data_IF_954746303623
#
_entry.id   IF_954746303623
#
_cell.length_a   1.000
_cell.length_b   1.000
_cell.length_c   1.000
_cell.angle_alpha   90.00
_cell.angle_beta   90.00
_cell.angle_gamma   90.00
#
_symmetry.space_group_name_H-M   'P 1'
#
loop_
_entity.id
_entity.type
_entity.pdbx_description
1 polymer ?
#
# COMPACT_ATOMS: atom_id res chain seq x y z
N UNK A 1 3.18 5.63 34.15
CA UNK A 1 2.27 5.95 32.77
C UNK A 1 3.08 7.02 32.21
N UNK A 2 4.08 8.35 32.70
CA UNK A 2 4.49 9.30 31.84
C UNK A 2 5.55 8.55 31.17
N UNK A 3 6.14 7.48 30.98
CA UNK A 3 7.15 7.03 30.23
C UNK A 3 6.24 6.24 28.98
N UNK A 4 5.31 6.06 29.31
CA UNK A 4 4.51 5.14 27.96
C UNK A 4 3.53 6.16 27.16
N UNK A 5 3.26 7.05 28.16
CA UNK A 5 2.91 8.72 27.40
C UNK A 5 3.63 8.93 26.42
N UNK A 6 5.03 9.46 26.98
CA UNK A 6 6.53 10.20 26.27
C UNK A 6 6.35 9.03 24.74
N UNK A 7 6.87 7.92 25.47
CA UNK A 7 7.06 7.31 24.02
C UNK A 7 5.62 6.98 22.87
N UNK A 8 4.40 7.05 23.03
CA UNK A 8 3.86 7.42 22.33
C UNK A 8 3.62 8.87 21.69
N UNK A 9 3.58 9.76 22.09
CA UNK A 9 3.65 11.06 21.78
C UNK A 9 4.87 11.38 20.75
N UNK A 10 6.11 10.77 21.43
CA UNK A 10 7.51 10.46 20.07
C UNK A 10 7.19 9.91 18.68
N UNK A 11 6.57 9.11 18.92
CA UNK A 11 6.01 7.72 17.81
C UNK A 11 5.10 8.48 17.05
N UNK A 12 4.38 9.43 17.77
CA UNK A 12 2.93 10.21 16.53
C UNK A 12 3.84 10.74 15.75
N UNK A 13 4.84 11.92 16.36
CA UNK A 13 5.32 13.39 15.99
C UNK A 13 5.97 12.80 14.64
N UNK A 14 6.62 12.25 13.95
CA UNK A 14 6.79 11.54 12.63
C UNK A 14 5.38 11.21 11.97
N UNK A 15 4.78 10.78 12.12
CA UNK A 15 3.08 10.56 11.60
C UNK A 15 2.71 11.86 11.51
N UNK A 16 2.33 12.57 12.61
CA UNK A 16 1.78 13.76 12.40
C UNK A 16 2.62 14.88 11.14
N UNK A 17 3.45 14.95 11.40
CA UNK A 17 4.97 15.67 11.03
C UNK A 17 4.52 15.00 8.88
N UNK A 18 4.36 13.77 9.36
CA UNK A 18 4.53 13.27 7.37
C UNK A 18 3.29 13.46 6.55
N UNK A 19 2.22 14.03 7.24
CA UNK A 19 0.80 14.16 6.82
C UNK A 19 0.50 15.05 6.76
N UNK A 20 1.61 16.23 7.74
CA UNK A 20 1.23 17.75 7.48
C UNK A 20 2.08 18.35 6.18
N UNK A 21 3.20 17.33 6.16
CA UNK A 21 3.56 17.45 4.72
C UNK A 21 3.36 17.10 3.61
N UNK A 22 2.36 16.42 3.51
CA UNK A 22 1.94 15.95 2.62
C UNK A 22 0.48 16.44 2.45
N UNK A 23 -0.03 17.33 3.28
CA UNK A 23 -1.00 18.23 3.14
C UNK A 23 -0.77 19.37 2.44
N UNK A 24 0.76 19.70 2.76
CA UNK A 24 0.76 21.26 2.53
C UNK A 24 2.08 21.46 0.91
N UNK A 25 2.17 20.13 0.70
CA UNK A 25 3.30 19.54 -0.31
C UNK A 25 2.71 18.91 -1.42
N UNK A 26 1.40 18.25 -1.03
CA UNK A 26 0.98 17.64 -2.39
C UNK A 26 -0.37 18.70 -3.38
N UNK A 27 0.22 18.49 -4.96
CA UNK A 27 -0.28 19.92 -5.64
C UNK A 27 -1.74 18.76 -5.87
N UNK A 28 -2.33 19.13 -6.73
CA UNK A 28 -3.51 18.39 -7.36
C UNK A 28 -3.01 18.56 -8.99
N UNK A 29 -2.26 18.77 -9.29
CA UNK A 29 -1.98 18.60 -10.71
C UNK A 29 -0.63 17.30 -11.26
N UNK A 30 -1.08 16.85 -12.52
CA UNK A 30 -0.68 15.39 -12.75
C UNK A 30 0.91 15.67 -12.95
N UNK A 31 1.94 14.73 -12.32
CA UNK A 31 3.32 15.03 -12.42
C UNK A 31 3.75 13.70 -13.63
N UNK A 32 4.56 14.25 -14.76
CA UNK A 32 5.67 13.30 -15.44
C UNK A 32 4.23 12.12 -15.96
N UNK A 33 4.50 11.04 -15.73
CA UNK A 33 4.06 9.54 -15.68
C UNK A 33 2.38 9.82 -15.18
N UNK A 34 2.07 10.06 -14.90
CA UNK A 34 0.31 10.67 -14.63
C UNK A 34 -0.29 10.81 -15.30
N UNK A 35 0.09 11.72 -16.49
CA UNK A 35 -0.77 11.70 -17.52
C UNK A 35 -0.40 11.07 -18.96
N UNK A 36 0.63 10.40 -18.87
CA UNK A 36 0.23 8.77 -20.02
C UNK A 36 0.28 7.84 -19.35
N UNK A 37 -0.09 7.73 -17.86
CA UNK A 37 -0.57 6.21 -17.03
C UNK A 37 -1.77 6.07 -16.78
N UNK A 38 -2.37 7.38 -16.13
CA UNK A 38 -3.90 7.82 -15.48
C UNK A 38 -4.34 8.34 -16.29
N UNK A 39 -3.94 9.83 -16.57
CA UNK A 39 -5.12 10.71 -17.28
C UNK A 39 -5.66 9.60 -18.89
N UNK A 40 -4.85 9.62 -19.26
CA UNK A 40 -4.49 8.61 -20.88
C UNK A 40 -5.10 7.44 -20.63
N UNK A 41 -5.37 6.73 -19.52
CA UNK A 41 -6.23 5.85 -19.28
C UNK A 41 -7.45 6.13 -19.22
N UNK A 42 -7.98 7.20 -18.39
CA UNK A 42 -9.31 7.51 -17.58
C UNK A 42 -10.29 7.84 -19.17
N UNK A 43 -9.41 9.15 -19.76
CA UNK A 43 -10.10 9.34 -21.28
C UNK A 43 -10.25 8.27 -22.67
N UNK A 44 -9.50 7.20 -22.15
CA UNK A 44 -10.04 6.03 -23.32
C UNK A 44 -11.03 4.96 -22.22
N UNK A 45 -10.95 4.50 -21.13
CA UNK A 45 -12.10 3.69 -20.10
C UNK A 45 -13.13 4.05 -19.96
N UNK A 46 -13.35 5.87 -19.72
CA UNK A 46 -14.98 6.00 -19.30
C UNK A 46 -15.11 6.96 -20.29
N UNK A 47 -16.92 6.45 -20.21
CA UNK A 47 -17.57 5.72 -19.28
C UNK A 47 -17.60 4.24 -19.70
N UNK A 48 -16.88 3.42 -19.09
CA UNK A 48 -16.99 1.94 -18.67
C UNK A 48 -17.19 1.16 -20.46
N UNK A 49 -16.18 1.65 -20.88
CA UNK A 49 -15.77 0.99 -22.65
C UNK A 49 -15.98 -0.31 -22.68
N UNK A 50 -16.16 -1.20 -23.81
CA UNK A 50 -15.79 -2.26 -24.30
C UNK A 50 -14.49 -2.60 -23.40
N UNK A 51 -13.52 -2.02 -24.31
CA UNK A 51 -12.15 -1.93 -23.78
C UNK A 51 -11.36 -1.82 -22.55
N UNK A 52 -12.60 -1.10 -21.61
CA UNK A 52 -11.67 -0.43 -20.13
C UNK A 52 -11.18 -1.77 -19.49
N UNK A 53 -12.13 -3.22 -19.18
CA UNK A 53 -11.47 -4.16 -18.73
C UNK A 53 -9.74 -4.54 -19.49
N UNK A 54 -9.40 -4.37 -20.49
CA UNK A 54 -8.42 -4.45 -21.42
C UNK A 54 -6.97 -3.63 -20.66
N UNK A 55 -8.15 -2.30 -20.85
CA UNK A 55 -7.06 -1.27 -20.78
C UNK A 55 -6.36 -1.11 -18.82
N UNK A 56 -7.25 -1.28 -18.11
CA UNK A 56 -7.14 -2.03 -16.47
C UNK A 56 -5.83 -2.97 -16.81
N UNK A 57 -5.44 -3.79 -17.24
CA UNK A 57 -4.41 -4.51 -17.96
C UNK A 57 -3.52 -3.99 -18.60
N UNK A 58 -3.61 -3.40 -19.25
CA UNK A 58 -2.55 -3.14 -20.20
C UNK A 58 -1.42 -2.35 -19.58
N UNK A 59 -0.02 -3.03 -20.06
CA UNK A 59 1.30 -2.51 -18.92
C UNK A 59 1.61 -0.65 -19.26
N UNK A 60 1.86 -0.27 -18.71
CA UNK A 60 2.24 1.18 -18.67
C UNK A 60 4.03 0.55 -18.70
N UNK A 61 5.17 0.87 -19.53
CA UNK A 61 5.92 0.87 -19.51
C UNK A 61 6.29 -0.42 -19.57
N UNK A 62 7.00 -1.08 -18.49
CA UNK A 62 7.78 -2.53 -18.17
C UNK A 62 6.45 -3.09 -17.55
N UNK A 63 5.50 -2.91 -16.92
CA UNK A 63 4.83 -3.49 -15.95
C UNK A 63 2.73 -3.04 -15.91
N UNK A 64 2.50 -3.68 -14.89
CA UNK A 64 0.68 -3.67 -15.15
C UNK A 64 0.62 -2.01 -13.68
N UNK A 65 0.17 -1.24 -14.00
CA UNK A 65 -0.13 -0.18 -12.45
C UNK A 65 -1.37 -0.29 -12.20
N UNK A 66 -2.20 -1.54 -12.18
CA UNK A 66 -3.68 -2.04 -11.60
C UNK A 66 -4.08 -1.05 -10.64
N UNK A 67 -3.68 -1.04 -9.85
CA UNK A 67 -4.53 -0.03 -8.38
C UNK A 67 -4.09 1.53 -8.72
N UNK A 68 -3.16 1.60 -9.50
CA UNK A 68 -3.53 3.54 -9.78
C UNK A 68 -4.32 4.01 -10.78
N UNK A 69 -4.64 2.89 -11.79
CA UNK A 69 -6.00 2.70 -12.94
C UNK A 69 -7.35 2.88 -11.97
N UNK A 70 -7.33 1.84 -11.10
CA UNK A 70 -8.50 1.31 -10.35
C UNK A 70 -9.20 2.87 -9.53
N UNK A 71 -7.97 2.87 -8.60
CA UNK A 71 -8.60 4.41 -7.63
C UNK A 71 -8.60 5.67 -8.42
N UNK A 72 -7.99 5.82 -9.80
CA UNK A 72 -8.28 6.78 -10.68
C UNK A 72 -10.00 6.22 -11.14
N UNK A 73 -10.06 5.22 -11.94
CA UNK A 73 -11.79 5.35 -12.47
C UNK A 73 -12.80 5.30 -11.43
N UNK A 74 -12.17 4.68 -10.30
CA UNK A 74 -13.40 4.70 -8.88
C UNK A 74 -13.28 6.00 -8.34
N UNK A 75 -12.91 7.24 -8.70
CA UNK A 75 -12.89 8.91 -8.54
C UNK A 75 -13.75 9.20 -9.71
N UNK A 76 -13.61 8.80 -10.65
CA UNK A 76 -14.38 9.79 -12.43
C UNK A 76 -15.84 9.11 -11.77
N UNK A 77 -15.88 7.58 -11.38
CA UNK A 77 -17.48 6.52 -11.58
C UNK A 77 -18.16 6.97 -10.15
N UNK A 78 -17.85 7.58 -9.22
CA UNK A 78 -18.37 7.80 -8.02
C UNK A 78 -18.16 9.33 -7.75
N UNK A 79 -17.29 10.30 -7.94
CA UNK A 79 -16.95 12.00 -7.88
C UNK A 79 -17.47 12.42 -9.24
N UNK A 80 -17.28 11.86 -10.52
CA UNK A 80 -17.69 12.42 -11.81
C UNK A 80 -15.97 13.09 -12.01
N UNK A 81 -15.41 13.06 -11.30
CA UNK A 81 -13.65 13.72 -11.35
C UNK A 81 -12.73 13.38 -10.62
N UNK A 82 -11.80 13.34 -11.14
CA UNK A 82 -10.59 12.87 -10.51
C UNK A 82 -9.58 13.90 -9.73
N UNK A 83 -9.35 13.56 -8.59
CA UNK A 83 -8.49 14.50 -7.70
C UNK A 83 -7.16 13.46 -7.16
N UNK A 84 -5.81 13.75 -7.70
CA UNK A 84 -4.71 13.77 -7.56
C UNK A 84 -4.14 13.65 -6.11
N UNK A 85 -4.46 15.00 -5.31
CA UNK A 85 -4.22 15.02 -4.57
C UNK A 85 -4.99 13.96 -2.78
N UNK A 86 -6.42 14.07 -3.30
CA UNK A 86 -7.36 12.67 -2.64
C UNK A 86 -6.16 11.23 -3.01
N UNK A 87 -6.05 11.14 -4.40
CA UNK A 87 -5.03 9.84 -4.31
C UNK A 87 -3.65 9.74 -3.41
N UNK A 88 -3.25 10.58 -3.39
CA UNK A 88 -1.81 11.28 -2.85
C UNK A 88 -2.38 10.79 -0.96
N UNK A 89 -3.12 11.66 -0.37
CA UNK A 89 -3.64 10.74 1.11
C UNK A 89 -4.02 9.10 0.74
N UNK A 90 -5.12 9.21 0.14
CA UNK A 90 -5.21 8.10 0.36
C UNK A 90 -4.28 6.79 0.16
N UNK A 91 -3.48 6.81 -1.11
CA UNK A 91 -1.99 5.93 -1.03
C UNK A 91 -1.49 6.17 0.48
N UNK A 92 -1.33 7.06 0.64
CA UNK A 92 -0.35 7.20 1.91
C UNK A 92 -1.43 6.65 3.18
N UNK A 93 -2.48 7.07 3.33
CA UNK A 93 -3.10 6.07 4.65
C UNK A 93 -2.90 4.61 4.76
N UNK A 94 -2.22 4.02 3.19
CA UNK A 94 -2.15 2.83 3.84
C UNK A 94 -0.58 2.42 4.88
N UNK A 95 0.61 3.38 5.31
CA UNK A 95 1.39 3.18 5.75
C UNK A 95 0.93 3.41 7.20
N UNK A 96 0.02 3.71 7.60
CA UNK A 96 -0.56 3.71 8.96
C UNK A 96 -1.42 2.43 9.17
N UNK A 97 -1.97 1.78 8.24
CA UNK A 97 -2.24 0.61 8.14
C UNK A 97 -0.97 -0.78 8.59
N UNK A 98 0.24 -0.35 7.68
CA UNK A 98 1.31 -1.04 8.20
C UNK A 98 2.03 -0.87 9.16
N UNK A 99 2.21 0.21 9.76
CA UNK A 99 2.12 0.88 11.45
C UNK A 99 1.61 0.11 12.20
N UNK A 100 0.23 0.13 12.16
CA UNK A 100 -0.54 -0.99 13.17
C UNK A 100 0.01 -2.18 13.10
N UNK A 101 -0.19 -3.23 11.68
CA UNK A 101 0.24 -4.78 11.15
C UNK A 101 1.60 -4.86 12.63
N UNK A 102 2.48 -3.95 11.98
CA UNK A 102 4.18 -4.16 12.84
C UNK A 102 4.07 -3.94 14.10
N UNK A 103 2.82 -2.79 14.80
CA UNK A 103 2.89 -2.45 16.56
C UNK A 103 2.05 -3.61 16.95
N UNK A 104 1.33 -3.93 15.85
CA UNK A 104 0.33 -5.24 16.80
C UNK A 104 1.64 -6.57 16.89
N UNK A 105 2.53 -7.07 15.54
CA UNK A 105 3.19 -8.13 15.85
C UNK A 105 4.02 -7.58 17.15
N UNK A 106 4.54 -6.71 17.33
CA UNK A 106 5.52 -6.56 18.22
C UNK A 106 4.72 -6.52 19.86
N UNK A 107 3.87 -6.10 19.46
CA UNK A 107 2.57 -6.43 20.69
C UNK A 107 2.97 -8.24 21.03
N UNK A 108 2.74 -9.58 20.66
CA UNK A 108 2.27 -10.62 20.38
C UNK A 108 4.01 -11.06 20.32
N UNK A 109 4.73 -10.48 19.70
CA UNK A 109 5.95 -10.90 20.32
C UNK A 109 6.59 -10.40 21.76
N UNK A 110 5.99 -9.75 22.74
CA UNK A 110 6.11 -9.26 23.65
C UNK A 110 7.76 -7.85 24.06
N UNK A 111 7.77 -6.81 22.80
CA UNK A 111 8.32 -6.36 22.18
C UNK A 111 8.36 -4.86 23.48
N UNK A 112 9.86 -4.58 24.22
CA UNK A 112 9.68 -3.15 24.95
C UNK A 112 8.99 -1.92 23.95
N UNK A 113 7.79 -1.46 24.36
CA UNK A 113 7.64 -0.39 23.42
C UNK A 113 8.41 0.82 22.89
N UNK A 114 9.93 1.02 23.54
CA UNK A 114 10.95 1.91 23.17
C UNK A 114 11.58 0.92 21.78
N UNK A 115 11.65 0.06 22.07
CA UNK A 115 11.89 -1.07 20.88
C UNK A 115 11.23 -0.94 19.50
N UNK A 116 10.14 -0.53 19.18
CA UNK A 116 9.42 -0.09 18.63
C UNK A 116 9.47 1.31 17.62
N UNK A 117 9.58 2.17 18.90
CA UNK A 117 9.96 3.55 18.54
C UNK A 117 10.75 4.20 17.56
N UNK A 118 11.31 3.39 17.07
CA UNK A 118 12.33 3.93 15.66
C UNK A 118 11.32 3.47 14.50
N UNK A 119 10.51 2.61 14.27
CA UNK A 119 9.46 1.97 13.16
C UNK A 119 9.09 3.32 12.69
N UNK A 120 7.86 3.98 13.38
CA UNK A 120 6.89 5.37 13.17
C UNK A 120 8.22 6.04 12.15
N UNK A 121 9.76 6.49 12.78
CA UNK A 121 10.51 7.67 12.10
C UNK A 121 11.15 6.87 10.83
N UNK A 122 11.36 5.45 10.65
CA UNK A 122 11.84 4.80 9.45
C UNK A 122 10.18 4.57 8.45
N UNK A 123 9.23 4.55 8.87
CA UNK A 123 8.06 4.44 8.11
C UNK A 123 7.68 6.40 7.36
N UNK A 124 7.75 6.87 8.09
CA UNK A 124 7.32 8.59 7.56
C UNK A 124 8.12 9.49 8.10
N UNK A 125 9.08 8.78 7.06
CA UNK A 125 10.36 9.70 6.65
C UNK A 125 10.11 10.49 4.80
N UNK A 126 10.62 11.74 5.45
CA UNK A 126 10.49 12.50 3.53
C UNK A 126 11.57 12.41 2.94
N UNK A 127 12.61 11.11 3.52
CA UNK A 127 13.33 10.90 1.85
C UNK A 127 12.41 10.52 0.82
N UNK A 128 11.60 9.53 0.81
CA UNK A 128 10.42 9.33 -0.47
C UNK A 128 9.75 10.10 -0.84
N UNK A 129 10.00 11.43 -0.64
CA UNK A 129 8.81 12.38 -0.62
C UNK A 129 8.32 12.55 -1.94
N UNK A 130 9.31 11.75 -3.37
CA UNK A 130 8.88 12.13 -4.60
C UNK A 130 8.40 10.65 -4.59
N UNK A 131 8.23 9.51 -4.25
CA UNK A 131 7.10 8.28 -4.09
C UNK A 131 6.26 8.52 -3.47
N UNK A 132 5.84 9.21 -2.49
CA UNK A 132 5.18 9.59 -1.53
C UNK A 132 4.24 10.72 -2.26
N UNK A 133 4.54 11.60 -2.40
CA UNK A 133 3.66 12.81 -3.37
C UNK A 133 3.39 12.63 -4.83
N UNK A 134 3.95 11.79 -5.58
CA UNK A 134 3.26 11.56 -7.07
C UNK A 134 2.42 10.15 -7.14
N UNK A 135 1.39 10.57 -7.65
CA UNK A 135 0.12 9.46 -7.71
C UNK A 135 0.34 8.15 -8.31
N UNK A 136 1.07 8.19 -9.24
CA UNK A 136 1.42 7.01 -9.96
C UNK A 136 2.46 6.29 -9.04
N UNK A 137 4.13 7.13 -8.94
CA UNK A 137 4.81 6.13 -8.26
C UNK A 137 3.99 5.58 -6.46
N UNK A 138 3.39 6.71 -6.07
CA UNK A 138 2.51 6.07 -4.76
C UNK A 138 2.25 4.49 -5.15
N UNK A 139 0.67 4.62 -5.81
CA UNK A 139 -0.18 3.96 -6.51
C UNK A 139 0.64 2.46 -7.37
N UNK A 140 1.56 2.91 -7.52
CA UNK A 140 2.42 1.31 -8.21
C UNK A 140 3.29 1.00 -7.13
N UNK A 141 3.87 1.66 -6.57
CA UNK A 141 5.54 1.12 -5.37
C UNK A 141 4.95 1.27 -4.13
N UNK A 142 4.62 1.98 -3.81
CA UNK A 142 3.74 2.03 -2.36
C UNK A 142 2.91 0.94 -1.71
N UNK A 143 1.99 0.92 -2.66
CA UNK A 143 0.53 0.23 -2.36
C UNK A 143 1.65 -1.20 -2.70
N UNK A 144 2.38 -1.69 -3.62
CA UNK A 144 2.93 -3.10 -3.00
C UNK A 144 3.41 -3.48 -1.99
N UNK A 145 3.93 -2.54 -1.20
CA UNK A 145 4.39 -2.71 -0.21
C UNK A 145 3.37 -2.98 0.99
N UNK A 146 2.54 -2.23 1.03
CA UNK A 146 1.13 -2.71 1.78
C UNK A 146 0.48 -4.17 1.78
N UNK A 147 0.00 -4.31 0.04
CA UNK A 147 -0.64 -5.49 -0.31
C UNK A 147 0.02 -6.41 0.12
N UNK A 148 1.47 -6.87 -0.40
CA UNK A 148 2.77 -7.49 0.03
C UNK A 148 2.42 -8.27 1.63
N UNK A 149 2.83 -6.83 2.48
CA UNK A 149 2.80 -7.16 4.10
C UNK A 149 1.48 -7.66 4.74
N UNK A 150 0.30 -7.07 4.12
CA UNK A 150 -1.22 -7.91 4.61
C UNK A 150 -1.48 -8.58 4.25
N UNK A 151 -0.87 -9.16 2.70
CA UNK A 151 -1.02 -10.94 2.49
C UNK A 151 -0.37 -11.71 3.41
N UNK A 152 0.82 -11.10 3.81
CA UNK A 152 1.82 -12.12 4.50
C UNK A 152 1.59 -12.24 6.35
N UNK A 153 0.73 -11.05 6.62
CA UNK A 153 0.09 -11.10 7.93
C UNK A 153 -1.14 -11.91 7.87
N UNK A 154 -1.40 -12.27 6.76
CA UNK A 154 -3.23 -13.04 7.07
C UNK A 154 -2.29 -14.31 6.55
N UNK A 155 -1.44 -14.58 5.57
CA UNK A 155 -1.11 -16.24 6.06
C UNK A 155 -0.37 -16.88 7.13
N UNK A 156 0.61 -15.85 8.13
CA UNK A 156 1.00 -15.77 8.65
C UNK A 156 0.27 -16.22 10.19
N UNK A 157 -0.93 -15.51 10.08
CA UNK A 157 -1.86 -16.23 11.44
C UNK A 157 -2.27 -17.11 11.37
N UNK A 158 -2.25 -17.79 12.79
CA UNK A 158 -2.57 -18.80 13.52
C UNK A 158 -3.92 -19.28 13.27
N UNK A 159 -4.91 -18.67 12.70
CA UNK A 159 -6.25 -18.77 12.30
C UNK A 159 -6.34 -18.49 10.84
N UNK A 160 -6.43 -20.37 10.18
CA UNK A 160 -6.79 -20.74 9.45
C UNK A 160 -8.06 -20.79 8.55
N UNK A 161 -8.50 -19.74 8.62
CA UNK A 161 -10.09 -19.82 8.04
C UNK A 161 -10.03 -19.16 6.49
N UNK A 162 -10.20 -20.14 5.79
CA UNK A 162 -10.20 -20.56 4.06
C UNK A 162 -10.77 -19.05 3.40
N UNK A 163 -11.19 -17.88 4.02
CA UNK A 163 -11.20 -16.90 3.45
C UNK A 163 -10.18 -15.89 3.45
N UNK A 164 -9.15 -16.23 4.61
CA UNK A 164 -7.63 -15.55 5.19
C UNK A 164 -6.86 -15.35 3.79
N UNK A 165 -6.67 -16.64 3.57
CA UNK A 165 -6.14 -17.91 2.77
C UNK A 165 -6.02 -16.72 1.13
N UNK A 166 -7.74 -16.70 0.79
CA UNK A 166 -8.39 -16.38 -0.39
C UNK A 166 -7.68 -14.93 -0.45
N UNK A 167 -8.31 -14.26 0.61
CA UNK A 167 -7.46 -12.80 0.57
C UNK A 167 -6.23 -12.27 0.28
N UNK A 168 -5.44 -13.03 1.13
CA UNK A 168 -3.86 -12.92 0.70
C UNK A 168 -3.54 -13.39 -0.30
N UNK A 169 -4.29 -14.74 -0.98
CA UNK A 169 -4.01 -14.93 -2.35
C UNK A 169 -4.37 -13.51 -3.43
N UNK A 170 -5.25 -12.76 -2.56
CA UNK A 170 -6.13 -12.25 -4.01
C UNK A 170 -5.16 -11.04 -3.66
N UNK A 171 -4.72 -10.12 -2.55
CA UNK A 171 -3.77 -9.47 -2.13
C UNK A 171 -2.18 -9.29 -3.06
N UNK A 172 -2.05 -10.55 -2.72
CA UNK A 172 -0.55 -11.30 -3.61
C UNK A 172 -1.14 -10.78 -5.12
N UNK A 173 -1.77 -11.44 -5.84
CA UNK A 173 -2.27 -11.07 -7.01
C UNK A 173 -2.01 -9.96 -7.58
N UNK A 174 -3.14 -9.29 -6.89
CA UNK A 174 -2.98 -7.65 -7.01
C UNK A 174 -1.78 -6.81 -6.87
N UNK A 175 -0.89 -7.55 -5.90
CA UNK A 175 0.54 -6.70 -5.85
C UNK A 175 1.37 -7.10 -7.27
N UNK A 176 1.36 -8.05 -7.65
CA UNK A 176 1.64 -8.45 -8.91
C UNK A 176 1.29 -7.20 -10.24
N UNK A 177 -0.07 -7.19 -10.07
CA UNK A 177 -0.32 -6.04 -10.89
C UNK A 177 0.08 -4.41 -10.72
N UNK A 178 0.19 -4.52 -9.68
CA UNK A 178 0.48 -2.93 -9.01
C UNK A 178 2.14 -2.49 -9.69
N UNK A 179 3.53 -3.16 -9.36
CA UNK A 179 4.53 -3.17 -9.92
C UNK A 179 5.22 -4.62 -9.96
N UNK A 180 6.47 -4.29 -10.81
CA UNK A 180 7.30 -5.74 -11.06
C UNK A 180 8.03 -6.55 -10.01
N UNK A 181 8.16 -5.81 -9.18
CA UNK A 181 8.54 -6.52 -7.58
C UNK A 181 7.34 -6.94 -7.26
N UNK A 182 5.99 -6.80 -7.33
CA UNK A 182 4.87 -7.43 -6.46
C UNK A 182 4.75 -9.13 -7.35
N UNK A 183 5.38 -9.43 -8.25
CA UNK A 183 5.40 -10.84 -8.46
C UNK A 183 6.27 -11.56 -7.73
N UNK A 184 7.14 -10.80 -6.82
CA UNK A 184 7.97 -11.88 -5.68
C UNK A 184 7.13 -11.62 -4.27
N UNK A 185 5.94 -11.31 -4.35
CA UNK A 185 4.94 -11.85 -2.93
C UNK A 185 4.38 -13.56 -3.41
N UNK A 186 3.90 -13.37 -4.81
CA UNK A 186 3.34 -14.76 -4.66
C UNK A 186 4.90 -15.79 -4.13
N UNK A 187 5.71 -15.93 -4.84
CA UNK A 187 6.76 -16.27 -4.42
C UNK A 187 7.39 -15.98 -2.78
N UNK A 188 7.31 -16.00 -2.17
CA UNK A 188 7.24 -15.79 -0.67
C UNK A 188 6.57 -15.83 -0.10
N UNK A 189 5.19 -15.99 -0.39
CA UNK A 189 3.52 -16.18 0.19
C UNK A 189 4.15 -18.05 0.06
N UNK A 190 4.24 -18.29 -1.55
CA UNK A 190 4.37 -19.55 -1.65
C UNK A 190 5.35 -20.58 -0.71
N UNK A 191 6.62 -19.85 -0.63
CA UNK A 191 7.56 -20.24 1.05
C UNK A 191 7.36 -20.39 2.47
N UNK A 192 6.50 -19.04 2.28
CA UNK A 192 5.95 -18.80 3.96
C UNK A 192 4.94 -20.26 4.12
N UNK A 193 4.19 -20.94 2.97
CA UNK A 193 3.02 -22.10 2.86
C UNK A 193 3.88 -23.17 3.28
N UNK A 194 4.71 -23.41 2.42
CA UNK A 194 5.62 -24.60 2.49
C UNK A 194 6.55 -24.58 3.98
N UNK A 195 6.87 -23.50 4.57
CA UNK A 195 7.34 -23.41 5.87
C UNK A 195 6.39 -24.02 7.11
N UNK A 196 5.78 -23.27 7.19
CA UNK A 196 4.28 -24.16 7.54
C UNK A 196 3.87 -25.87 7.74
N UNK A 197 3.91 -25.62 6.44
CA UNK A 197 3.54 -27.36 6.22
C UNK A 197 4.95 -27.85 7.61
N UNK A 198 6.11 -27.98 6.81
CA UNK A 198 7.08 -28.62 7.43
C UNK A 198 7.20 -27.86 9.55
N UNK A 199 6.88 -26.97 9.65
CA UNK A 199 7.30 -26.47 11.04
C UNK A 199 5.92 -27.79 11.91
N UNK A 200 6.52 -27.76 12.96
CA UNK A 200 6.21 -28.91 14.08
C UNK A 200 4.79 -28.21 14.52
N UNK A 201 3.64 -28.57 14.52
CA UNK A 201 2.40 -28.15 15.36
C UNK A 201 2.53 -27.70 16.86
N UNK A 202 2.88 -26.64 16.72
CA UNK A 202 2.74 -26.14 18.39
C UNK A 202 1.33 -26.12 19.03
#
# INVERSE_FOLDING_TARGET
MLKKLAILAAGSLPVLFFFWYAYHFSTPFPNEDDIPAILAFINRAFPFAPEAGRLLFMPFREHVILPAKLIAYLQVAVMGQMDLKMMIFLGNLFWIRILWILYRLSQEAKLPALLFLPVPFILFQVQFSETALWPMALWSNLIVVWLAVESFNLLISEKKEFWRFGLAFFLGLTATFSNGNGLLVLLIGFGVLLFQKTAPKR
#
